data_IF_595563263901
#
_entry.id   IF_595563263901
#
_cell.length_a   1.000
_cell.length_b   1.000
_cell.length_c   1.000
_cell.angle_alpha   90.00
_cell.angle_beta   90.00
_cell.angle_gamma   90.00
#
_symmetry.space_group_name_H-M   'P 1'
#
loop_
_entity.id
_entity.type
_entity.pdbx_description
1 polymer ?
#
# COMPACT_ATOMS: atom_id res chain seq x y z
N UNK A 1 -1.18 -16.24 3.27
CA UNK A 1 -2.52 -16.50 1.81
C UNK A 1 -3.53 -16.76 2.55
N UNK A 2 -4.75 -15.90 2.24
CA UNK A 2 -5.62 -15.43 3.28
C UNK A 2 -7.04 -15.60 1.99
N UNK A 3 -7.67 -16.75 2.16
CA UNK A 3 -9.23 -16.71 1.00
C UNK A 3 -9.89 -15.18 0.77
N UNK A 4 -9.84 -14.23 1.63
CA UNK A 4 -10.08 -13.05 1.30
C UNK A 4 -9.35 -12.15 0.74
N UNK A 5 -8.00 -11.96 0.47
CA UNK A 5 -7.11 -11.49 -0.42
C UNK A 5 -7.54 -11.29 -2.03
N UNK A 6 -8.27 -10.27 -2.63
CA UNK A 6 -8.19 -9.94 -4.31
C UNK A 6 -7.32 -8.82 -4.55
N UNK A 7 -7.21 -9.20 -5.63
CA UNK A 7 -6.59 -7.65 -6.72
C UNK A 7 -7.64 -7.65 -7.92
N UNK A 8 -7.88 -6.31 -7.82
CA UNK A 8 -8.88 -5.47 -9.11
C UNK A 8 -7.65 -4.82 -9.76
N UNK A 9 -8.26 -3.77 -11.13
CA UNK A 9 -7.67 -2.92 -11.76
C UNK A 9 -8.82 -1.78 -11.43
N UNK A 10 -8.57 -0.62 -11.70
CA UNK A 10 -9.39 0.87 -12.43
C UNK A 10 -8.93 1.24 -13.06
N UNK A 11 -9.75 1.67 -14.45
CA UNK A 11 -8.81 2.32 -15.36
C UNK A 11 -9.03 3.88 -15.28
N UNK A 12 -7.70 4.28 -15.49
CA UNK A 12 -7.58 5.86 -15.62
C UNK A 12 -7.34 6.74 -16.44
N UNK A 13 -7.79 8.33 -16.42
CA UNK A 13 -7.33 9.00 -17.54
C UNK A 13 -7.56 10.56 -16.88
N UNK A 14 -6.84 11.52 -17.96
CA UNK A 14 -6.52 12.43 -17.61
C UNK A 14 -8.46 13.29 -17.42
N UNK A 15 -8.68 14.17 -16.77
CA UNK A 15 -9.61 14.74 -17.22
C UNK A 15 -10.13 15.46 -18.60
N UNK A 16 -8.82 16.26 -18.73
CA UNK A 16 -8.60 16.66 -20.25
C UNK A 16 -8.13 16.13 -20.93
N UNK A 17 -9.16 16.15 -22.13
CA UNK A 17 -9.41 15.60 -23.72
C UNK A 17 -8.64 16.62 -24.29
N UNK A 18 -8.03 17.82 -24.17
CA UNK A 18 -7.49 18.32 -24.96
C UNK A 18 -6.27 18.34 -25.20
N UNK A 19 -5.97 18.37 -26.74
CA UNK A 19 -4.45 17.66 -27.32
C UNK A 19 -3.05 19.21 -27.02
N UNK A 20 -3.89 20.07 -26.75
CA UNK A 20 -2.82 21.15 -26.52
C UNK A 20 -1.97 20.83 -24.55
N UNK A 21 -2.58 19.82 -24.26
CA UNK A 21 -2.17 19.93 -22.02
C UNK A 21 -1.22 18.96 -22.37
N UNK A 22 -0.68 18.65 -20.87
CA UNK A 22 -0.27 16.95 -20.98
C UNK A 22 -1.65 16.21 -20.40
N UNK A 23 -1.72 15.11 -20.75
CA UNK A 23 -2.50 13.99 -20.34
C UNK A 23 -1.84 12.53 -20.25
N UNK A 24 -2.89 11.45 -19.74
CA UNK A 24 -2.47 10.06 -19.53
C UNK A 24 -3.88 9.25 -19.83
N UNK A 25 -3.04 7.61 -19.99
CA UNK A 25 -4.04 6.97 -20.12
C UNK A 25 -3.69 6.06 -19.12
N UNK A 26 -4.31 5.00 -18.34
CA UNK A 26 -3.40 3.79 -17.34
C UNK A 26 -4.36 3.23 -17.15
N UNK A 27 -4.25 2.10 -15.69
CA UNK A 27 -4.64 1.64 -15.09
C UNK A 27 -3.83 1.21 -13.52
N UNK A 28 -4.79 1.53 -12.54
CA UNK A 28 -3.88 1.42 -10.94
C UNK A 28 -4.60 -0.09 -11.00
N UNK A 29 -3.51 -0.62 -10.31
CA UNK A 29 -3.66 -2.14 -10.10
C UNK A 29 -3.62 -2.31 -8.49
N UNK A 30 -4.52 -3.11 -7.64
CA UNK A 30 -4.41 -2.83 -6.20
C UNK A 30 -4.92 -4.15 -5.09
N UNK A 31 -4.11 -5.15 -5.01
CA UNK A 31 -4.57 -5.77 -3.99
C UNK A 31 -5.48 -5.61 -2.46
N UNK A 32 -6.13 -5.93 -2.27
CA UNK A 32 -7.40 -5.24 -1.17
C UNK A 32 -7.50 -6.35 -0.48
N UNK A 33 -8.16 -6.44 1.20
CA UNK A 33 -8.99 -7.66 1.60
C UNK A 33 -10.21 -7.14 1.58
N UNK A 34 -10.79 -8.69 0.89
CA UNK A 34 -12.65 -8.99 0.45
C UNK A 34 -13.59 -8.16 1.93
N UNK A 35 -12.49 -8.71 3.52
CA UNK A 35 -13.82 -8.95 4.60
C UNK A 35 -13.78 -7.34 4.87
N UNK A 36 -12.54 -6.52 5.11
CA UNK A 36 -12.29 -5.41 5.26
C UNK A 36 -12.20 -4.02 4.40
N UNK A 37 -12.13 -4.87 3.03
CA UNK A 37 -12.25 -3.77 2.00
C UNK A 37 -10.71 -2.79 2.19
N UNK A 38 -9.95 -3.21 3.05
CA UNK A 38 -8.67 -2.52 2.93
C UNK A 38 -7.76 -3.06 1.77
N UNK A 39 -7.40 -1.87 1.18
CA UNK A 39 -5.81 -1.80 0.18
C UNK A 39 -5.05 -1.93 0.81
N UNK A 40 -4.27 -3.01 0.02
CA UNK A 40 -2.86 -3.51 1.23
C UNK A 40 -1.66 -3.23 -0.25
N UNK A 41 -1.76 -3.31 -1.04
CA UNK A 41 -0.74 -2.79 -1.88
C UNK A 41 -1.25 -2.01 -3.57
N UNK A 42 -0.74 -1.00 -4.12
CA UNK A 42 -1.30 -0.54 -5.28
C UNK A 42 -0.33 -0.50 -5.88
N UNK A 43 -0.14 0.03 -7.72
CA UNK A 43 0.67 0.00 -8.34
C UNK A 43 -0.18 0.65 -9.68
N UNK A 44 -0.04 1.96 -10.23
CA UNK A 44 -0.24 2.33 -11.43
C UNK A 44 0.96 2.33 -12.88
N UNK A 45 0.07 2.08 -13.74
CA UNK A 45 -0.01 1.15 -15.52
C UNK A 45 0.07 2.66 -16.34
N UNK A 46 0.81 2.93 -17.34
CA UNK A 46 0.37 3.90 -17.91
C UNK A 46 0.56 3.39 -19.04
N UNK A 47 -0.41 3.64 -20.14
CA UNK A 47 -0.79 2.82 -21.04
C UNK A 47 -0.32 4.26 -22.21
N UNK A 48 -0.61 5.57 -21.93
CA UNK A 48 -0.52 6.79 -23.01
C UNK A 48 0.18 7.61 -21.74
N UNK A 49 0.63 8.36 -22.68
CA UNK A 49 1.36 9.73 -21.80
C UNK A 49 2.04 10.56 -22.51
N UNK A 50 1.22 11.82 -22.11
CA UNK A 50 1.81 13.55 -23.17
C UNK A 50 2.12 14.25 -21.48
N UNK A 51 3.39 14.44 -21.51
CA UNK A 51 4.28 15.18 -20.25
C UNK A 51 4.30 16.74 -20.66
N UNK A 52 4.18 17.20 -20.04
CA UNK A 52 4.78 18.34 -19.74
C UNK A 52 6.13 18.83 -19.57
N UNK A 53 6.97 19.82 -20.24
CA UNK A 53 8.62 20.11 -20.35
C UNK A 53 8.74 21.40 -19.26
N UNK A 54 7.32 21.92 -18.69
CA UNK A 54 7.46 22.96 -17.53
C UNK A 54 7.08 22.38 -16.19
N UNK A 55 8.18 23.26 -15.48
CA UNK A 55 7.90 23.05 -14.02
C UNK A 55 7.78 24.66 -13.22
N UNK A 56 6.85 24.23 -12.51
CA UNK A 56 6.98 25.43 -11.50
C UNK A 56 8.10 26.18 -10.86
N UNK A 57 8.18 27.31 -11.25
CA UNK A 57 9.74 27.90 -10.38
C UNK A 57 10.21 27.72 -8.72
N UNK A 58 9.04 27.51 -8.18
CA UNK A 58 8.86 27.21 -7.20
C UNK A 58 9.40 25.80 -6.45
N UNK A 59 9.40 24.92 -7.37
CA UNK A 59 10.22 23.31 -7.29
C UNK A 59 11.28 23.40 -7.70
N UNK A 60 11.57 24.27 -8.99
CA UNK A 60 13.38 24.26 -9.22
C UNK A 60 13.85 24.65 -8.01
N UNK A 61 13.37 25.84 -7.42
CA UNK A 61 13.99 26.83 -6.25
C UNK A 61 14.37 26.31 -5.37
N UNK A 62 13.24 25.10 -5.03
CA UNK A 62 13.39 24.26 -3.98
C UNK A 62 14.07 23.14 -3.73
N UNK A 63 14.59 22.36 -5.18
CA UNK A 63 15.58 21.61 -5.29
C UNK A 63 17.26 22.37 -5.23
N UNK A 64 16.93 23.03 -5.69
CA UNK A 64 18.58 24.06 -6.01
C UNK A 64 18.89 24.66 -4.98
N UNK A 65 18.44 25.11 -3.48
CA UNK A 65 18.21 25.28 -2.27
C UNK A 65 18.38 23.94 -1.55
N UNK A 66 17.71 23.49 -1.19
CA UNK A 66 17.80 22.20 -0.30
C UNK A 66 18.91 21.42 -0.54
N UNK A 67 19.00 20.83 -1.74
CA UNK A 67 20.70 19.93 -2.04
C UNK A 67 20.33 18.45 -1.14
N UNK A 68 19.11 18.69 -0.87
CA UNK A 68 18.45 17.61 0.17
C UNK A 68 18.46 16.23 -0.12
N UNK A 69 19.46 15.16 0.67
CA UNK A 69 19.75 13.84 0.66
C UNK A 69 18.85 13.20 2.02
N UNK A 70 17.52 14.06 1.75
CA UNK A 70 16.50 13.15 2.29
C UNK A 70 15.99 12.22 1.65
N UNK A 71 15.67 11.04 2.18
CA UNK A 71 15.19 9.59 1.13
C UNK A 71 13.91 10.22 0.58
N UNK A 72 12.63 11.33 0.66
CA UNK A 72 11.72 11.77 0.02
C UNK A 72 12.29 12.29 -1.57
N UNK A 73 12.94 10.90 -2.61
CA UNK A 73 12.89 12.34 -3.80
C UNK A 73 12.70 13.28 -4.01
N UNK A 74 13.25 14.55 -4.91
CA UNK A 74 13.37 15.71 -5.17
C UNK A 74 12.23 15.24 -6.73
N UNK A 75 11.23 15.73 -6.38
CA UNK A 75 10.68 14.68 -8.23
C UNK A 75 10.89 15.41 -9.00
N UNK A 76 11.63 17.15 -8.68
CA UNK A 76 12.43 17.47 -10.04
C UNK A 76 13.58 16.96 -10.75
N UNK A 77 14.22 16.68 -9.75
CA UNK A 77 15.58 15.88 -10.37
C UNK A 77 15.01 14.53 -10.72
N UNK A 78 14.23 13.69 -10.35
CA UNK A 78 13.73 12.72 -10.77
C UNK A 78 13.32 12.58 -11.95
N UNK A 79 12.28 13.56 -12.48
CA UNK A 79 12.10 14.37 -13.74
C UNK A 79 12.85 14.22 -14.78
N UNK A 80 13.86 14.96 -14.51
CA UNK A 80 14.95 15.65 -15.04
C UNK A 80 16.03 14.21 -15.28
N UNK A 81 16.09 13.23 -14.30
CA UNK A 81 16.70 11.97 -14.86
C UNK A 81 15.54 11.43 -16.14
N UNK A 82 14.97 11.13 -16.09
CA UNK A 82 13.77 10.60 -16.77
C UNK A 82 13.90 10.81 -18.01
N UNK A 83 13.74 12.48 -18.44
CA UNK A 83 13.86 13.00 -19.88
C UNK A 83 15.53 13.31 -20.59
N UNK A 84 16.37 13.09 -18.96
CA UNK A 84 17.87 12.93 -20.13
C UNK A 84 17.95 11.28 -20.34
N UNK A 85 16.96 10.43 -19.57
CA UNK A 85 17.59 9.17 -20.23
C UNK A 85 16.70 8.71 -21.91
N UNK A 86 15.58 9.63 -22.18
CA UNK A 86 14.76 9.67 -23.04
C UNK A 86 15.59 10.47 -24.64
N UNK A 87 15.74 9.60 -25.63
CA UNK A 87 16.61 9.63 -26.70
C UNK A 87 16.58 10.96 -27.38
N UNK A 88 15.36 11.44 -26.61
CA UNK A 88 15.58 13.58 -27.32
C UNK A 88 16.34 14.37 -26.44
N UNK A 89 16.66 13.67 -24.89
CA UNK A 89 17.35 14.75 -23.55
C UNK A 89 16.62 15.78 -24.01
N UNK A 90 15.74 15.64 -23.32
CA UNK A 90 14.61 16.96 -22.78
C UNK A 90 15.15 17.95 -21.72
N UNK A 91 14.69 19.20 -21.78
CA UNK A 91 14.97 20.22 -20.63
C UNK A 91 14.34 20.31 -20.27
N UNK A 92 13.41 20.36 -18.70
CA UNK A 92 12.85 20.98 -18.19
C UNK A 92 12.77 22.42 -18.60
N UNK A 93 11.69 23.13 -18.32
CA UNK A 93 11.66 24.66 -18.77
C UNK A 93 11.12 25.44 -17.43
N UNK A 94 11.12 26.12 -16.90
CA UNK A 94 10.36 27.19 -16.00
C UNK A 94 8.79 27.81 -16.71
N UNK A 95 7.19 27.28 -16.20
CA UNK A 95 6.49 27.28 -16.36
C UNK A 95 6.32 28.76 -15.95
N UNK A 96 5.89 29.99 -16.87
CA UNK A 96 5.29 31.57 -17.01
C UNK A 96 4.57 31.16 -15.50
N UNK A 97 4.44 32.15 -14.87
CA UNK A 97 3.43 32.40 -13.38
C UNK A 97 2.14 32.93 -14.09
N UNK A 98 1.10 32.08 -13.75
CA UNK A 98 -0.41 32.28 -13.65
C UNK A 98 -0.63 31.50 -15.12
N UNK A 99 0.61 30.92 -16.75
CA UNK A 99 0.19 30.52 -17.29
C UNK A 99 -0.65 28.89 -17.58
N UNK A 100 -1.83 28.90 -17.58
CA UNK A 100 -2.38 27.31 -18.17
C UNK A 100 -2.07 27.17 -19.71
N UNK A 101 -1.96 27.57 -20.59
CA UNK A 101 -1.67 27.82 -21.42
C UNK A 101 -0.12 26.84 -22.08
N UNK A 102 -0.33 25.60 -22.75
CA UNK A 102 0.91 24.82 -23.40
C UNK A 102 0.68 25.29 -24.80
N UNK A 103 2.04 25.32 -25.49
CA UNK A 103 2.23 25.47 -26.40
C UNK A 103 2.77 24.11 -27.30
N UNK A 104 2.84 23.07 -28.19
CA UNK A 104 3.21 21.82 -28.60
C UNK A 104 4.82 21.78 -27.94
N UNK A 105 5.45 22.53 -28.08
CA UNK A 105 7.08 22.40 -27.88
C UNK A 105 7.13 22.44 -26.49
N UNK A 106 6.33 22.73 -25.52
CA UNK A 106 6.08 22.63 -24.25
C UNK A 106 5.40 21.33 -23.83
N UNK A 107 5.26 20.73 -24.77
CA UNK A 107 4.92 19.05 -24.60
C UNK A 107 6.03 18.46 -24.85
N UNK A 108 5.87 16.61 -24.52
CA UNK A 108 6.83 15.71 -25.07
C UNK A 108 6.00 14.65 -24.76
N UNK A 109 5.30 14.52 -26.22
CA UNK A 109 4.42 12.82 -26.25
C UNK A 109 5.42 11.47 -25.75
N UNK A 110 5.41 10.56 -25.26
CA UNK A 110 5.89 9.50 -25.00
C UNK A 110 5.31 8.62 -25.75
N UNK A 111 6.67 7.94 -26.72
CA UNK A 111 6.78 6.25 -27.34
C UNK A 111 6.83 5.19 -26.78
N UNK A 112 6.05 3.96 -26.85
CA UNK A 112 5.95 2.79 -26.17
C UNK A 112 7.39 2.61 -25.46
N UNK A 113 8.26 2.88 -26.10
CA UNK A 113 9.99 2.41 -25.52
C UNK A 113 9.82 3.65 -23.99
N UNK A 114 9.52 4.83 -24.37
CA UNK A 114 9.57 5.60 -23.29
C UNK A 114 8.92 5.71 -22.03
N UNK A 115 7.44 5.03 -22.50
CA UNK A 115 6.57 4.47 -21.78
C UNK A 115 6.52 3.24 -20.84
N UNK A 116 6.99 1.99 -21.46
CA UNK A 116 7.97 1.27 -20.14
C UNK A 116 9.18 1.74 -19.36
N UNK A 117 9.86 2.29 -20.18
CA UNK A 117 10.45 3.26 -19.27
C UNK A 117 9.55 3.64 -17.89
N UNK A 118 8.80 4.46 -18.39
CA UNK A 118 8.09 5.72 -17.46
C UNK A 118 7.75 4.46 -16.09
N UNK A 119 6.80 3.23 -16.74
CA UNK A 119 6.50 1.99 -16.26
C UNK A 119 7.16 1.54 -14.70
N UNK A 120 8.72 1.88 -15.65
CA UNK A 120 9.44 0.62 -14.75
C UNK A 120 9.79 1.86 -13.40
N UNK A 121 10.07 2.84 -13.78
CA UNK A 121 10.45 4.14 -13.06
C UNK A 121 9.19 3.93 -11.95
N UNK A 122 7.92 4.05 -12.35
CA UNK A 122 6.56 4.08 -11.30
C UNK A 122 6.18 2.89 -10.57
N UNK A 123 7.32 1.64 -10.71
CA UNK A 123 7.67 0.28 -9.94
C UNK A 123 8.22 0.75 -9.23
N UNK A 124 9.04 2.11 -8.93
CA UNK A 124 10.44 1.92 -7.95
C UNK A 124 10.04 2.17 -6.27
N UNK A 125 10.74 1.27 -5.51
CA UNK A 125 10.21 1.85 -4.42
C UNK A 125 10.17 2.98 -3.89
N UNK A 126 9.14 3.44 -3.56
CA UNK A 126 8.82 5.20 -2.94
C UNK A 126 8.94 6.00 -4.14
N UNK A 127 8.42 5.13 -5.24
CA UNK A 127 9.03 6.09 -6.57
C UNK A 127 7.30 6.49 -6.83
N UNK A 128 6.67 7.76 -6.61
CA UNK A 128 5.27 7.77 -7.45
C UNK A 128 4.16 7.29 -6.51
N UNK A 129 3.97 7.06 -5.42
CA UNK A 129 2.97 6.03 -4.53
C UNK A 129 1.48 6.87 -4.56
N UNK A 130 1.34 8.43 -5.09
CA UNK A 130 0.12 8.71 -4.98
C UNK A 130 0.03 9.31 -6.32
N UNK A 131 -1.38 9.64 -6.50
CA UNK A 131 -2.12 10.54 -7.55
C UNK A 131 -1.72 11.42 -7.95
N UNK A 132 -1.52 12.28 -6.79
CA UNK A 132 -0.75 13.67 -6.64
C UNK A 132 0.85 13.62 -6.69
N UNK A 133 1.48 12.85 -6.98
CA UNK A 133 2.62 12.28 -7.06
C UNK A 133 2.48 12.27 -8.22
N UNK A 134 2.27 11.48 -9.16
CA UNK A 134 2.14 11.00 -10.73
C UNK A 134 1.51 12.28 -11.57
N UNK A 135 0.39 12.77 -10.60
CA UNK A 135 0.01 14.55 -11.59
C UNK A 135 1.65 15.32 -11.28
N UNK A 136 2.07 15.50 -10.51
CA UNK A 136 3.49 16.88 -10.34
C UNK A 136 4.34 15.93 -11.54
N UNK A 137 4.80 14.54 -11.54
CA UNK A 137 5.28 14.56 -12.21
C UNK A 137 5.12 14.88 -13.66
N UNK A 138 4.16 13.87 -14.20
CA UNK A 138 3.65 14.53 -15.68
C UNK A 138 3.58 15.93 -15.71
N UNK A 139 2.67 16.45 -14.95
CA UNK A 139 2.22 18.53 -15.38
C UNK A 139 3.24 19.07 -14.78
N UNK A 140 4.44 18.39 -14.17
CA UNK A 140 5.17 19.75 -13.29
C UNK A 140 4.81 20.70 -12.64
N UNK A 141 3.66 20.20 -11.85
CA UNK A 141 3.11 21.45 -10.81
C UNK A 141 2.11 20.79 -10.00
N UNK A 142 1.94 21.14 -8.45
CA UNK A 142 1.40 20.70 -7.83
C UNK A 142 -0.59 20.71 -8.10
N UNK A 143 -1.25 19.51 -7.51
CA UNK A 143 -2.52 20.13 -8.15
C UNK A 143 -2.92 20.83 -7.03
N UNK A 144 -3.48 22.17 -7.35
CA UNK A 144 -4.11 23.25 -6.43
C UNK A 144 -5.17 22.91 -5.69
N UNK A 145 -5.06 22.07 -5.43
CA UNK A 145 -6.40 21.13 -4.36
C UNK A 145 -7.81 21.08 -5.93
N UNK A 146 -7.19 21.04 -6.60
CA UNK A 146 -8.05 20.04 -7.56
C UNK A 146 -8.75 18.99 -7.50
N UNK A 147 -7.81 18.31 -7.08
CA UNK A 147 -7.79 16.81 -6.26
C UNK A 147 -9.49 16.55 -5.67
N UNK A 148 -9.46 18.07 -4.70
CA UNK A 148 -10.18 18.05 -3.72
C UNK A 148 -11.96 18.48 -4.38
N UNK A 149 -11.74 18.90 -5.82
CA UNK A 149 -13.30 19.41 -6.76
C UNK A 149 -13.51 18.37 -7.79
N UNK A 150 -14.06 17.47 -7.69
CA UNK A 150 -14.85 16.25 -8.63
C UNK A 150 -14.30 17.06 -10.25
N UNK A 151 -14.83 18.75 -10.63
CA UNK A 151 -15.49 19.13 -11.56
C UNK A 151 -13.89 19.40 -12.10
N UNK A 152 -12.68 20.10 -11.17
CA UNK A 152 -11.19 19.74 -11.43
C UNK A 152 -10.45 18.71 -11.30
N UNK A 153 -11.07 17.46 -11.31
CA UNK A 153 -10.24 16.54 -10.71
C UNK A 153 -9.11 16.17 -12.06
N UNK A 154 -7.74 15.92 -12.14
CA UNK A 154 -6.97 15.73 -12.81
C UNK A 154 -6.78 14.70 -13.46
N UNK A 155 -7.11 13.42 -12.50
CA UNK A 155 -7.49 12.20 -12.93
C UNK A 155 -8.72 11.81 -12.70
N UNK A 156 -9.48 10.85 -13.46
CA UNK A 156 -10.13 10.28 -13.44
C UNK A 156 -10.65 9.06 -13.80
N UNK A 157 -11.31 8.02 -13.55
CA UNK A 157 -11.86 6.91 -14.30
C UNK A 157 -12.17 6.72 -15.44
N UNK A 158 -11.59 5.74 -16.49
CA UNK A 158 -11.59 5.77 -17.74
C UNK A 158 -12.83 4.52 -17.49
N UNK A 159 -13.86 4.44 -17.14
CA UNK A 159 -15.07 3.82 -17.28
C UNK A 159 -16.60 4.84 -18.23
N UNK A 160 -16.74 3.74 -18.91
CA UNK A 160 -17.56 4.27 -20.23
C UNK A 160 -19.66 3.87 -20.06
N UNK A 161 -19.63 2.86 -19.07
CA UNK A 161 -20.81 2.79 -18.64
C UNK A 161 -21.34 2.57 -17.19
N UNK A 162 -20.43 2.09 -16.24
CA UNK A 162 -20.89 1.45 -14.65
C UNK A 162 -20.30 2.04 -13.42
N UNK A 163 -19.93 3.49 -13.42
CA UNK A 163 -20.54 4.13 -12.36
C UNK A 163 -21.55 5.51 -11.99
N UNK A 164 -22.49 5.12 -12.16
CA UNK A 164 -23.28 6.58 -12.04
C UNK A 164 -22.87 7.77 -11.71
N UNK A 165 -22.66 8.19 -12.37
CA UNK A 165 -22.61 9.83 -12.22
C UNK A 165 -21.73 10.04 -11.09
N UNK A 166 -20.01 9.48 -11.54
CA UNK A 166 -19.39 10.75 -10.73
C UNK A 166 -17.57 10.23 -10.88
N UNK A 167 -17.48 9.65 -11.98
CA UNK A 167 -15.87 9.68 -12.33
C UNK A 167 -14.83 10.12 -11.79
N UNK A 168 -14.97 11.58 -11.27
CA UNK A 168 -14.07 12.44 -10.75
C UNK A 168 -13.40 12.22 -9.07
N UNK A 169 -14.65 12.09 -8.42
CA UNK A 169 -13.82 11.60 -6.78
C UNK A 169 -13.39 10.59 -6.77
N UNK A 170 -12.99 9.54 -7.42
CA UNK A 170 -12.18 8.52 -7.22
C UNK A 170 -10.23 9.22 -6.84
N UNK A 171 -10.14 10.20 -7.39
CA UNK A 171 -8.92 10.50 -6.79
C UNK A 171 -8.78 11.38 -5.52
N UNK A 172 -9.96 11.70 -4.85
CA UNK A 172 -10.66 11.43 -3.54
C UNK A 172 -10.27 10.87 -2.81
N UNK A 173 -10.87 9.59 -3.40
CA UNK A 173 -11.27 8.29 -2.26
C UNK A 173 -9.95 7.44 -2.58
N UNK A 174 -8.80 7.56 -3.48
CA UNK A 174 -7.12 7.45 -3.27
C UNK A 174 -6.26 8.06 -3.21
N UNK A 175 -7.03 9.38 -2.24
CA UNK A 175 -6.07 10.20 -1.59
C UNK A 175 -6.20 10.04 -0.29
N UNK A 176 -7.61 9.46 0.34
CA UNK A 176 -7.83 9.33 1.54
C UNK A 176 -8.56 7.96 2.03
N UNK A 177 -8.51 7.03 1.73
CA UNK A 177 -8.75 5.97 1.96
C UNK A 177 -7.46 5.20 2.01
N UNK A 178 -6.91 5.61 1.09
CA UNK A 178 -5.36 5.27 1.16
C UNK A 178 -4.29 5.35 1.89
N UNK A 179 -4.96 4.69 3.06
CA UNK A 179 -4.10 4.68 4.08
C UNK A 179 -2.83 3.47 3.80
N UNK A 180 -2.08 3.70 3.04
CA UNK A 180 -1.68 2.86 2.37
C UNK A 180 -0.05 2.56 3.09
N UNK A 181 -0.20 1.08 3.65
CA UNK A 181 1.69 1.14 4.17
C UNK A 181 2.10 1.52 2.58
N UNK A 182 3.36 2.74 2.87
CA UNK A 182 4.26 2.72 2.69
C UNK A 182 4.77 1.42 2.24
N UNK A 183 5.40 0.91 0.92
CA UNK A 183 6.15 -0.60 0.94
C UNK A 183 7.04 0.49 1.72
N UNK A 184 7.64 -0.18 2.75
CA UNK A 184 9.08 -0.69 3.60
C UNK A 184 8.68 -1.70 3.34
N UNK A 185 8.69 -2.86 2.24
CA UNK A 185 9.19 -3.64 1.93
C UNK A 185 10.89 -3.45 1.67
N UNK A 186 11.47 -3.98 2.78
CA UNK A 186 12.94 -3.32 2.91
C UNK A 186 13.81 -4.41 1.60
N UNK A 187 14.18 -3.74 0.53
CA UNK A 187 14.24 -4.39 -0.68
C UNK A 187 15.41 -4.11 -0.82
N UNK A 188 16.19 -5.81 -0.29
CA UNK A 188 17.68 -5.83 0.00
C UNK A 188 18.77 -5.55 -1.50
N UNK A 189 19.66 -4.96 -1.44
CA UNK A 189 20.25 -4.22 -2.63
C UNK A 189 20.62 -5.71 -3.36
N UNK A 190 20.95 -7.16 -2.49
CA UNK A 190 21.25 -8.16 -2.97
C UNK A 190 20.44 -8.58 -4.55
N UNK A 191 19.25 -8.16 -4.35
CA UNK A 191 18.26 -8.83 -5.65
C UNK A 191 18.60 -8.64 -6.66
N UNK A 192 19.61 -7.82 -7.06
CA UNK A 192 19.72 -6.67 -8.37
C UNK A 192 19.90 -7.86 -9.11
N UNK A 193 20.20 -8.83 -9.42
CA UNK A 193 20.22 -9.62 -10.50
C UNK A 193 19.26 -10.08 -10.93
N UNK A 194 18.26 -10.34 -10.19
CA UNK A 194 16.87 -11.34 -10.88
C UNK A 194 16.11 -10.37 -11.53
N UNK A 195 15.90 -10.52 -12.84
CA UNK A 195 15.42 -10.05 -13.93
C UNK A 195 13.52 -10.06 -13.94
N UNK A 196 12.95 -10.67 -12.70
CA UNK A 196 11.96 -11.01 -12.29
C UNK A 196 11.28 -9.72 -11.41
N UNK A 197 10.77 -8.62 -11.75
CA UNK A 197 9.47 -7.71 -11.41
C UNK A 197 8.64 -8.19 -10.12
N UNK A 198 9.41 -8.16 -8.84
CA UNK A 198 8.73 -8.49 -7.50
C UNK A 198 7.37 -7.99 -7.76
N UNK A 199 7.38 -6.59 -8.29
CA UNK A 199 5.76 -5.97 -8.10
C UNK A 199 4.60 -7.08 -9.19
N UNK A 200 5.11 -7.94 -10.41
CA UNK A 200 4.40 -8.48 -10.86
C UNK A 200 3.90 -9.96 -10.09
N UNK A 201 4.98 -10.44 -9.60
CA UNK A 201 5.25 -11.58 -8.30
C UNK A 201 4.01 -11.45 -7.57
N UNK A 202 3.72 -10.48 -7.26
CA UNK A 202 2.09 -10.21 -6.30
C UNK A 202 1.36 -9.90 -6.77
N UNK A 203 1.22 -9.88 -8.13
CA UNK A 203 -0.02 -10.15 -8.99
C UNK A 203 -0.55 -11.45 -9.59
N UNK A 204 0.85 -12.13 -9.98
CA UNK A 204 0.98 -13.40 -10.58
C UNK A 204 0.63 -14.60 -9.67
N UNK A 205 0.83 -14.51 -8.12
CA UNK A 205 0.87 -15.49 -7.43
C UNK A 205 -1.16 -16.34 -7.42
N UNK A 206 -0.72 -17.62 -7.67
CA UNK A 206 -1.85 -17.89 -8.63
C UNK A 206 -3.06 -18.25 -7.55
N UNK A 207 -2.91 -17.58 -5.92
CA UNK A 207 -3.72 -17.89 -5.18
C UNK A 207 -4.48 -16.42 -4.81
N UNK A 208 -4.29 -15.32 -5.91
CA UNK A 208 -4.50 -13.86 -6.15
C UNK A 208 -5.79 -13.99 -7.23
N UNK A 209 -7.03 -14.47 -6.49
CA UNK A 209 -8.07 -14.27 -7.91
C UNK A 209 -8.60 -12.86 -8.16
N UNK A 210 -8.41 -12.47 -9.51
CA UNK A 210 -9.38 -11.50 -10.36
C UNK A 210 -10.21 -11.48 -9.52
N UNK A 211 -10.76 -10.42 -9.14
CA UNK A 211 -12.20 -9.95 -8.06
C UNK A 211 -13.45 -10.47 -9.53
N UNK A 212 -12.95 -10.01 -10.80
CA UNK A 212 -14.20 -9.49 -11.88
C UNK A 212 -15.00 -8.61 -11.31
N UNK A 213 -14.68 -8.30 -9.94
CA UNK A 213 -15.87 -7.38 -9.93
C UNK A 213 -15.71 -5.75 -9.53
N UNK A 214 -16.56 -4.99 -9.39
CA UNK A 214 -16.21 -3.29 -9.26
C UNK A 214 -15.60 -3.49 -7.71
N UNK A 215 -14.20 -3.00 -7.47
CA UNK A 215 -14.21 -2.88 -6.15
C UNK A 215 -15.00 -1.77 -5.05
N UNK A 216 -15.58 -0.39 -5.74
CA UNK A 216 -16.14 -0.04 -5.08
C UNK A 216 -17.87 -0.45 -4.59
N UNK A 217 -18.12 -1.10 -5.33
CA UNK A 217 -19.51 -1.67 -5.40
C UNK A 217 -19.46 -3.13 -4.47
N UNK A 218 -18.06 -3.82 -3.77
CA UNK A 218 -18.10 -4.33 -2.38
C UNK A 218 -18.54 -3.50 -1.67
N UNK A 219 -18.66 -2.64 -1.42
CA UNK A 219 -19.38 -1.83 -0.03
C UNK A 219 -20.84 -1.88 -0.48
N UNK A 220 -21.21 -2.18 -1.17
CA UNK A 220 -22.88 -2.02 -1.73
C UNK A 220 -23.08 -3.81 -0.70
N UNK A 221 -22.28 -4.34 -0.40
CA UNK A 221 -22.57 -5.80 0.15
C UNK A 221 -22.24 -5.73 1.50
N UNK A 222 -21.59 -4.71 1.96
CA UNK A 222 -21.23 -4.69 3.56
C UNK A 222 -22.75 -4.74 4.46
N UNK A 223 -22.33 -5.21 5.49
CA UNK A 223 -24.01 -5.00 6.59
C UNK A 223 -24.65 -3.85 6.37
N UNK A 224 -25.55 -3.94 6.66
CA UNK A 224 -26.10 -2.35 6.32
C UNK A 224 -25.46 -1.46 7.45
N UNK A 225 -26.08 -1.91 9.02
CA UNK A 225 -25.56 -1.77 10.33
C UNK A 225 -23.77 -1.14 10.14
N UNK A 226 -23.12 -1.68 8.95
CA UNK A 226 -21.67 -1.52 9.46
C UNK A 226 -20.92 -0.50 9.02
N UNK A 227 -19.89 0.27 9.42
CA UNK A 227 -19.23 1.38 8.83
C UNK A 227 -18.74 1.57 7.26
N UNK A 228 -18.29 0.31 6.45
CA UNK A 228 -18.82 -0.25 5.35
C UNK A 228 -19.47 0.22 4.78
N UNK A 229 -21.21 0.16 5.15
CA UNK A 229 -22.10 0.45 4.64
C UNK A 229 -22.41 1.75 4.51
N UNK A 230 -21.82 2.60 5.88
CA UNK A 230 -22.09 3.97 6.07
C UNK A 230 -20.83 5.22 4.75
N UNK A 231 -19.64 4.03 4.53
CA UNK A 231 -18.54 4.31 3.94
C UNK A 231 -19.66 4.48 2.45
N UNK A 232 -19.59 3.17 1.92
CA UNK A 232 -20.60 3.22 1.30
C UNK A 232 -22.30 4.24 0.68
N UNK A 233 -22.82 4.87 1.56
CA UNK A 233 -23.56 5.64 1.54
C UNK A 233 -22.77 6.89 1.70
N UNK A 234 -21.58 7.55 1.91
CA UNK A 234 -20.93 8.39 1.72
C UNK A 234 -20.37 8.60 0.37
N UNK A 235 -20.17 7.67 0.22
CA UNK A 235 -19.80 7.33 -1.73
C UNK A 235 -20.78 7.87 -2.53
N UNK A 236 -21.81 7.20 -1.96
CA UNK A 236 -23.56 7.61 -2.98
C UNK A 236 -23.87 8.84 -3.03
N UNK A 237 -23.71 9.56 -1.42
CA UNK A 237 -23.91 11.15 -1.38
C UNK A 237 -22.56 11.85 -2.28
N UNK A 238 -21.57 11.69 -2.20
CA UNK A 238 -20.46 12.03 -2.92
C UNK A 238 -20.62 12.16 -4.80
N UNK A 239 -21.52 11.08 -4.83
CA UNK A 239 -21.79 11.17 -6.79
C UNK A 239 -22.54 11.56 -6.64
N UNK A 240 -23.82 12.46 -5.65
CA UNK A 240 -25.00 12.80 -6.55
C UNK A 240 -24.66 14.15 -7.03
N UNK A 241 -25.19 14.69 -8.42
CA UNK A 241 -25.25 16.15 -8.87
C UNK A 241 -25.15 16.84 -7.95
N UNK A 242 -25.47 17.25 -6.84
CA UNK A 242 -25.52 18.74 -5.98
C UNK A 242 -24.40 18.80 -4.82
N UNK A 243 -23.69 17.97 -4.84
CA UNK A 243 -22.62 18.03 -3.71
C UNK A 243 -21.69 19.08 -4.33
N UNK A 244 -21.32 20.55 -3.26
CA UNK A 244 -20.65 21.66 -3.12
C UNK A 244 -19.32 21.23 -3.11
N UNK A 245 -18.29 22.03 -3.27
CA UNK A 245 -16.75 21.77 -2.56
C UNK A 245 -16.92 21.70 -1.36
N UNK A 246 -17.39 21.62 -0.52
CA UNK A 246 -17.10 22.00 0.98
C UNK A 246 -17.90 20.71 0.98
N UNK A 247 -18.83 20.07 0.58
CA UNK A 247 -19.27 19.00 0.79
C UNK A 247 -18.98 17.62 0.24
N UNK A 248 -18.11 17.69 -0.49
CA UNK A 248 -16.83 16.73 -0.90
C UNK A 248 -15.69 16.53 0.10
N UNK A 249 -15.48 17.85 0.62
CA UNK A 249 -14.57 17.56 1.81
C UNK A 249 -15.04 17.12 2.96
N UNK A 250 -15.91 17.45 3.60
CA UNK A 250 -17.09 16.79 4.63
C UNK A 250 -17.36 15.50 4.27
N UNK A 251 -17.49 15.11 3.64
CA UNK A 251 -18.20 13.25 2.98
C UNK A 251 -16.80 12.78 3.48
N UNK A 252 -15.23 13.63 2.68
CA UNK A 252 -14.25 12.70 3.50
C UNK A 252 -14.14 12.78 4.64
N UNK A 253 -14.26 13.23 4.99
CA UNK A 253 -13.72 13.74 6.79
C UNK A 253 -15.09 12.82 7.59
N UNK A 254 -15.69 12.74 6.88
CA UNK A 254 -17.22 11.54 7.35
C UNK A 254 -16.18 10.05 7.11
N UNK A 255 -15.94 9.62 5.84
CA UNK A 255 -15.01 8.62 5.73
C UNK A 255 -13.98 8.54 6.29
N UNK A 256 -13.65 8.70 7.12
CA UNK A 256 -12.15 9.07 7.47
C UNK A 256 -12.76 8.70 8.75
N UNK A 257 -13.79 9.52 9.33
CA UNK A 257 -14.27 8.76 11.10
C UNK A 257 -14.48 7.82 10.71
N UNK A 258 -15.49 6.97 10.14
CA UNK A 258 -16.52 6.14 10.01
C UNK A 258 -14.88 4.75 10.09
N UNK A 259 -13.76 4.87 9.13
CA UNK A 259 -13.18 3.68 8.94
C UNK A 259 -12.34 3.83 10.25
N UNK A 260 -11.96 5.01 11.12
CA UNK A 260 -11.17 4.73 12.47
C UNK A 260 -9.91 3.72 12.25
N UNK A 261 -8.99 3.95 10.97
CA UNK A 261 -7.58 3.65 11.07
C UNK A 261 -6.83 4.35 11.74
N UNK A 262 -6.58 5.51 11.69
CA UNK A 262 -6.33 6.63 12.52
C UNK A 262 -5.93 6.09 14.35
N UNK A 263 -7.15 5.72 14.37
CA UNK A 263 -7.41 5.29 15.77
C UNK A 263 -6.77 3.92 16.45
N UNK A 264 -7.04 3.15 15.47
CA UNK A 264 -6.78 1.75 15.06
C UNK A 264 -4.89 1.29 15.61
N UNK A 265 -4.49 2.75 13.94
CA UNK A 265 -3.01 2.79 14.06
C UNK A 265 -2.54 2.96 15.13
N UNK A 266 -3.07 4.25 16.16
CA UNK A 266 -2.57 4.50 17.17
C UNK A 266 -2.74 3.73 18.58
N UNK A 267 -3.84 2.82 18.42
CA UNK A 267 -3.99 1.77 19.62
C UNK A 267 -2.36 0.64 19.36
N UNK A 268 -2.95 0.38 18.49
CA UNK A 268 -1.52 -0.73 17.59
C UNK A 268 -0.29 -0.34 18.09
N UNK A 269 0.26 0.78 17.80
CA UNK A 269 1.34 1.79 17.78
C UNK A 269 1.80 1.99 19.31
N UNK A 270 0.64 2.56 20.38
CA UNK A 270 0.87 2.03 21.75
C UNK A 270 1.24 0.69 22.51
N UNK A 271 0.09 -0.41 21.90
CA UNK A 271 1.09 -1.30 22.56
C UNK A 271 2.16 -1.96 22.44
N UNK A 272 2.37 -1.73 20.88
CA UNK A 272 4.12 -2.14 20.23
C UNK A 272 5.02 -1.31 20.81
N UNK A 273 5.42 -0.49 21.64
CA UNK A 273 6.16 -0.17 22.55
C UNK A 273 6.30 -0.52 23.71
N UNK A 274 5.21 -1.12 24.30
CA UNK A 274 5.56 -1.92 25.54
C UNK A 274 6.22 -3.09 24.93
N UNK A 275 6.20 -3.66 24.32
CA UNK A 275 7.18 -5.01 23.94
C UNK A 275 8.67 -4.79 24.34
N UNK A 276 9.23 -3.82 23.97
CA UNK A 276 10.73 -3.52 24.90
C UNK A 276 10.85 -4.06 25.85
N UNK A 277 9.71 -3.82 26.77
CA UNK A 277 9.90 -3.97 28.29
C UNK A 277 9.69 -5.63 28.71
N UNK A 278 9.01 -6.46 27.71
CA UNK A 278 9.17 -7.54 27.54
C UNK A 278 10.70 -8.34 27.79
N UNK A 279 11.29 -9.15 28.85
CA UNK A 279 12.41 -9.65 28.93
C UNK A 279 12.47 -11.01 27.56
N UNK A 280 13.35 -11.03 27.14
CA UNK A 280 13.64 -11.72 26.44
C UNK A 280 13.52 -13.54 27.00
N UNK A 281 13.74 -13.65 28.00
CA UNK A 281 14.00 -15.04 29.42
C UNK A 281 12.54 -15.20 29.48
N UNK A 282 11.31 -14.21 29.31
CA UNK A 282 10.39 -14.22 29.71
C UNK A 282 9.65 -15.04 28.00
N UNK A 283 10.16 -14.74 26.97
CA UNK A 283 9.79 -15.69 25.29
C UNK A 283 9.96 -16.81 25.04
N UNK A 284 9.32 -17.16 23.94
CA UNK A 284 10.26 -18.88 24.19
C UNK A 284 11.00 -18.86 23.34
N UNK A 285 12.30 -18.81 23.82
CA UNK A 285 13.69 -19.24 23.34
C UNK A 285 13.82 -20.49 22.31
N UNK A 286 13.79 -20.43 21.05
CA UNK A 286 13.91 -21.57 20.27
C UNK A 286 15.99 -21.94 21.19
N UNK A 287 16.41 -22.87 20.55
CA UNK A 287 17.85 -23.28 21.06
C UNK A 287 18.78 -22.59 20.27
N UNK A 288 19.20 -21.39 20.97
CA UNK A 288 19.99 -20.39 19.86
C UNK A 288 21.42 -20.12 20.83
N UNK A 289 22.51 -20.06 19.94
CA UNK A 289 23.34 -19.69 21.20
C UNK A 289 23.36 -18.74 21.53
N UNK A 290 23.37 -18.86 22.95
CA UNK A 290 23.54 -17.41 24.08
C UNK A 290 24.24 -16.17 23.88
N UNK A 291 24.85 -16.43 22.75
CA UNK A 291 26.21 -14.70 22.63
C UNK A 291 25.25 -14.25 21.21
N UNK A 292 24.63 -14.78 21.15
CA UNK A 292 23.55 -13.99 19.96
C UNK A 292 22.39 -12.93 20.02
N UNK A 293 22.49 -12.10 19.82
CA UNK A 293 21.31 -10.79 19.88
C UNK A 293 19.61 -11.17 19.39
N UNK A 294 19.02 -11.43 20.21
CA UNK A 294 17.92 -12.18 19.77
C UNK A 294 16.91 -10.78 19.85
N UNK A 295 16.17 -11.09 18.82
CA UNK A 295 15.17 -9.81 18.57
C UNK A 295 13.62 -10.81 19.18
N UNK A 296 12.21 -10.15 19.11
CA UNK A 296 11.36 -10.26 20.17
C UNK A 296 10.55 -10.50 17.99
N UNK A 297 10.18 -11.91 18.11
CA UNK A 297 9.57 -11.77 16.51
C UNK A 297 7.91 -12.26 17.30
N UNK A 298 6.88 -11.78 16.42
CA UNK A 298 5.51 -12.09 16.26
C UNK A 298 5.42 -13.16 15.68
N UNK A 299 4.74 -14.36 16.38
CA UNK A 299 4.37 -15.56 16.05
C UNK A 299 2.84 -14.80 14.97
N UNK A 300 1.71 -14.41 15.65
CA UNK A 300 0.77 -13.74 14.88
C UNK A 300 1.39 -12.60 14.52
N UNK A 301 1.43 -12.18 13.33
CA UNK A 301 1.99 -11.28 13.03
C UNK A 301 1.05 -9.43 13.71
N UNK A 302 1.93 -8.40 13.93
CA UNK A 302 1.08 -7.64 13.96
C UNK A 302 0.06 -7.07 13.20
N UNK A 303 0.80 -6.52 11.94
CA UNK A 303 0.06 -6.75 11.18
C UNK A 303 -1.78 -7.70 10.32
N UNK A 304 -1.39 -8.44 10.74
CA UNK A 304 -2.90 -9.47 10.98
C UNK A 304 -3.46 -8.93 11.92
N UNK A 305 -2.76 -8.92 13.60
CA UNK A 305 -4.05 -8.34 14.52
C UNK A 305 -4.81 -7.26 14.17
N UNK A 306 -3.26 -6.10 13.65
CA UNK A 306 -4.32 -5.23 12.83
C UNK A 306 -5.32 -4.84 12.07
N UNK A 307 -5.01 -5.82 11.10
CA UNK A 307 -6.78 -6.62 9.52
C UNK A 307 -7.56 -6.96 10.58
N UNK A 308 -7.72 -7.49 11.69
CA UNK A 308 -8.43 -8.03 12.19
C UNK A 308 -9.69 -7.21 13.23
N UNK A 309 -8.38 -6.48 13.82
CA UNK A 309 -8.86 -5.24 14.40
C UNK A 309 -10.20 -4.60 13.62
N UNK A 310 -9.57 -3.98 12.06
CA UNK A 310 -10.05 -3.26 11.36
C UNK A 310 -11.62 -4.08 10.77
N UNK A 311 -11.40 -5.26 10.29
CA UNK A 311 -12.94 -6.42 10.44
C UNK A 311 -13.75 -5.66 11.20
N UNK A 312 -13.22 -6.54 12.89
CA UNK A 312 -14.14 -5.79 13.71
C UNK A 312 -14.84 -5.05 13.83
N UNK A 313 -14.24 -4.08 13.89
CA UNK A 313 -14.58 -2.59 14.20
C UNK A 313 -15.34 -2.05 13.01
N UNK A 314 -15.03 -2.05 11.63
CA UNK A 314 -15.98 -1.45 10.35
C UNK A 314 -16.81 -2.32 9.97
N UNK A 315 -16.66 -3.64 9.22
CA UNK A 315 -17.23 -4.31 8.89
C UNK A 315 -18.62 -5.05 10.01
N UNK A 316 -18.38 -5.42 11.44
CA UNK A 316 -19.22 -5.73 12.07
C UNK A 316 -19.51 -5.19 13.66
N UNK A 317 -19.22 -3.94 13.55
CA UNK A 317 -19.53 -2.61 14.07
C UNK A 317 -18.72 -2.67 15.32
N UNK A 318 -18.01 -3.48 15.94
CA UNK A 318 -17.64 -3.18 17.21
C UNK A 318 -16.98 -2.43 17.46
N UNK A 319 -17.22 -1.74 18.91
CA UNK A 319 -16.26 -0.82 19.42
C UNK A 319 -14.96 -0.87 19.51
N UNK A 320 -14.02 0.22 19.85
CA UNK A 320 -12.39 -0.18 20.12
C UNK A 320 -12.23 -0.81 21.78
N UNK A 321 -13.20 -0.24 22.14
CA UNK A 321 -13.35 -0.80 23.85
C UNK A 321 -13.43 -2.24 24.14
N UNK A 322 -14.35 -2.96 23.00
CA UNK A 322 -14.65 -4.19 23.56
C UNK A 322 -14.26 -4.60 23.49
N UNK A 323 -14.70 -6.36 24.06
CA UNK A 323 -14.13 -7.31 24.56
C UNK A 323 -12.68 -8.00 23.47
N UNK A 324 -13.58 -8.18 22.23
CA UNK A 324 -13.02 -8.66 20.98
C UNK A 324 -12.06 -8.01 20.21
N UNK A 325 -12.48 -6.23 20.50
CA UNK A 325 -10.91 -5.45 19.89
C UNK A 325 -9.75 -5.72 20.60
N UNK A 326 -10.42 -5.51 22.29
CA UNK A 326 -8.66 -5.75 23.21
C UNK A 326 -7.98 -6.91 23.24
N UNK A 327 -9.11 -8.27 23.47
CA UNK A 327 -8.58 -9.52 23.01
C UNK A 327 -6.99 -9.56 22.15
N UNK A 328 -7.48 -9.05 20.28
CA UNK A 328 -6.82 -8.92 19.28
C UNK A 328 -5.23 -8.03 19.89
N UNK A 329 -5.62 -6.60 20.64
CA UNK A 329 -4.97 -5.77 20.71
C UNK A 329 -3.54 -6.55 21.42
N UNK A 330 -4.38 -7.16 22.87
CA UNK A 330 -3.26 -7.88 23.87
C UNK A 330 -2.32 -8.75 23.16
N UNK A 331 -2.86 -9.66 22.18
CA UNK A 331 -1.54 -10.45 21.33
C UNK A 331 -0.20 -9.87 20.73
N UNK A 332 -0.97 -8.18 20.87
CA UNK A 332 0.71 -7.43 20.77
C UNK A 332 1.98 -7.79 21.88
N UNK A 333 1.19 -7.80 22.78
CA UNK A 333 2.76 -7.60 23.72
C UNK A 333 2.16 -9.44 24.72
N UNK A 334 1.56 -9.94 24.75
CA UNK A 334 1.39 -11.43 24.86
C UNK A 334 2.56 -12.14 24.37
N UNK A 335 3.22 -12.74 25.48
CA UNK A 335 4.70 -13.38 25.31
C UNK A 335 4.64 -15.05 24.72
N UNK A 336 3.54 -15.51 25.17
CA UNK A 336 3.12 -16.57 24.02
C UNK A 336 2.90 -16.51 22.65
N UNK A 337 2.68 -14.89 22.26
CA UNK A 337 2.55 -14.29 20.87
C UNK A 337 4.00 -14.30 20.30
N UNK A 338 4.90 -14.13 21.31
CA UNK A 338 6.53 -13.62 20.58
C UNK A 338 6.97 -15.21 20.41
N UNK A 339 8.06 -14.79 20.29
CA UNK A 339 9.59 -15.95 19.97
C UNK A 339 10.47 -14.90 19.47
N UNK A 340 11.79 -15.70 20.45
CA UNK A 340 13.41 -15.03 20.01
C UNK A 340 13.56 -15.53 18.98
N UNK A 341 13.99 -14.64 18.16
CA UNK A 341 15.14 -14.97 16.84
C UNK A 341 16.16 -13.95 16.77
N UNK A 342 17.43 -14.41 16.10
CA UNK A 342 18.29 -13.66 15.66
C UNK A 342 17.66 -12.62 14.45
N UNK A 343 18.56 -11.80 13.91
CA UNK A 343 17.51 -10.81 13.49
C UNK A 343 17.64 -11.44 11.51
N UNK A 344 18.29 -12.01 11.44
CA UNK A 344 18.45 -12.56 10.10
C UNK A 344 17.13 -13.64 9.93
N UNK A 345 17.03 -14.65 11.11
CA UNK A 345 15.63 -15.54 10.86
C UNK A 345 14.42 -14.64 11.38
N UNK A 346 14.97 -14.02 12.01
CA UNK A 346 12.95 -13.11 12.25
C UNK A 346 12.92 -12.20 10.55
N UNK A 347 13.61 -11.77 9.99
CA UNK A 347 13.57 -11.43 8.84
C UNK A 347 13.36 -12.09 7.76
N UNK A 348 13.55 -13.93 7.88
CA UNK A 348 12.93 -14.70 7.17
C UNK A 348 11.59 -15.27 7.65
N UNK A 349 11.23 -15.01 8.81
CA UNK A 349 10.38 -15.47 9.94
C UNK A 349 8.95 -14.73 9.51
N UNK A 350 9.21 -13.53 9.03
CA UNK A 350 8.36 -12.41 8.93
C UNK A 350 7.93 -12.48 7.60
N UNK A 351 8.63 -12.33 6.76
CA UNK A 351 8.60 -12.98 5.33
C UNK A 351 7.82 -14.03 5.06
N UNK A 352 7.39 -14.94 6.13
CA UNK A 352 7.21 -16.49 5.59
C UNK A 352 7.73 -17.14 5.31
N UNK A 353 9.50 -17.24 5.22
CA UNK A 353 10.10 -18.27 4.50
C UNK A 353 10.11 -19.31 5.30
N UNK A 354 9.92 -19.71 6.36
CA UNK A 354 9.70 -20.54 7.80
C UNK A 354 8.50 -20.36 8.86
N UNK A 355 7.96 -21.24 9.05
CA UNK A 355 6.70 -21.44 10.44
C UNK A 355 6.82 -22.37 11.10
N UNK A 356 5.82 -22.80 12.19
CA UNK A 356 5.70 -24.30 12.82
C UNK A 356 4.36 -24.41 12.42
N UNK A 357 4.22 -25.94 12.14
CA UNK A 357 2.66 -26.35 12.37
C UNK A 357 1.83 -25.98 13.71
N UNK A 358 0.63 -26.02 13.13
CA UNK A 358 0.34 -25.16 14.53
C UNK A 358 -0.77 -26.62 15.36
N UNK A 359 -0.34 -27.81 14.97
CA UNK A 359 -0.75 -28.86 15.57
C UNK A 359 0.56 -29.71 16.46
N UNK A 360 1.80 -29.84 16.08
CA UNK A 360 2.50 -30.31 16.75
C UNK A 360 3.59 -29.40 16.88
N UNK A 361 3.88 -27.96 16.14
CA UNK A 361 4.96 -27.49 16.27
C UNK A 361 6.47 -27.69 15.75
N UNK A 362 5.92 -28.75 14.89
CA UNK A 362 7.60 -28.92 14.29
C UNK A 362 7.66 -27.85 12.81
N UNK A 363 8.67 -27.38 13.05
CA UNK A 363 9.28 -26.70 11.92
C UNK A 363 8.92 -26.86 10.36
N UNK A 364 8.12 -25.79 9.45
CA UNK A 364 7.72 -26.03 8.33
C UNK A 364 8.48 -24.75 7.24
N UNK A 365 9.40 -25.40 6.93
CA UNK A 365 9.93 -24.54 5.49
C UNK A 365 8.90 -24.55 4.53
N UNK A 366 8.76 -23.12 4.27
CA UNK A 366 7.93 -22.90 3.11
C UNK A 366 8.77 -22.26 1.75
N UNK A 367 9.96 -22.35 1.79
CA UNK A 367 10.83 -22.08 0.73
C UNK A 367 10.46 -22.94 -0.76
N UNK A 368 9.54 -22.66 -1.26
CA UNK A 368 8.93 -22.62 -2.53
C UNK A 368 8.93 -21.72 -3.61
N UNK A 369 9.96 -21.94 -4.94
CA UNK A 369 10.05 -20.68 -5.81
C UNK A 369 11.26 -19.45 -5.64
N UNK A 370 12.02 -19.51 -4.62
CA UNK A 370 13.48 -18.48 -4.50
C UNK A 370 14.25 -19.15 -4.81
N UNK A 371 15.29 -18.47 -5.91
CA UNK A 371 16.59 -19.34 -6.07
C UNK A 371 17.75 -19.42 -4.65
N UNK A 372 17.26 -18.81 -3.76
CA UNK A 372 18.19 -18.70 -2.38
C UNK A 372 18.05 -19.67 -1.76
N UNK A 373 18.97 -20.81 -2.07
CA UNK A 373 18.74 -21.86 -1.23
C UNK A 373 18.59 -22.00 0.50
N UNK A 374 17.47 -22.25 0.64
CA UNK A 374 17.15 -22.34 2.29
C UNK A 374 18.11 -23.29 2.90
N UNK A 375 19.49 -23.19 2.67
CA UNK A 375 19.89 -23.93 3.40
C UNK A 375 20.01 -23.35 4.85
N UNK A 376 20.36 -22.22 4.97
CA UNK A 376 20.83 -21.63 6.13
C UNK A 376 19.53 -21.93 7.59
N UNK A 377 18.28 -22.11 6.98
CA UNK A 377 17.33 -21.93 7.66
C UNK A 377 16.83 -23.15 8.14
N UNK A 378 17.97 -24.37 7.60
CA UNK A 378 17.56 -25.66 8.06
C UNK A 378 18.61 -25.96 9.17
N UNK A 379 19.83 -25.33 9.55
CA UNK A 379 20.59 -25.74 10.26
C UNK A 379 21.02 -25.29 11.46
N UNK A 380 20.09 -23.55 11.90
CA UNK A 380 19.77 -22.99 12.90
C UNK A 380 18.60 -23.05 13.87
N UNK A 381 17.24 -23.16 13.04
CA UNK A 381 15.82 -23.45 13.15
C UNK A 381 15.49 -24.40 13.38
N UNK A 382 14.95 -25.15 14.54
CA UNK A 382 14.33 -26.24 15.18
C UNK A 382 12.99 -25.94 15.14
N UNK A 383 12.37 -27.71 15.29
CA UNK A 383 10.90 -27.68 15.81
C UNK A 383 10.78 -27.50 17.25
N UNK A 384 10.00 -26.50 17.86
CA UNK A 384 9.39 -25.89 19.17
C UNK A 384 9.75 -26.83 19.91
N UNK A 385 10.72 -26.14 21.03
CA UNK A 385 10.69 -27.35 22.53
C UNK A 385 9.19 -27.96 22.98
N UNK A 386 8.72 -29.16 22.64
CA UNK A 386 7.82 -29.89 23.80
C UNK A 386 6.96 -29.23 24.60
N UNK A 387 8.25 -28.87 25.82
CA UNK A 387 7.88 -27.99 26.90
C UNK A 387 7.44 -26.68 26.80
N UNK A 388 7.44 -26.31 25.65
CA UNK A 388 7.60 -25.03 25.41
C UNK A 388 6.13 -24.54 24.68
N UNK A 389 5.45 -25.73 24.05
CA UNK A 389 4.29 -26.27 23.32
C UNK A 389 3.02 -25.60 24.58
N UNK A 390 2.70 -24.30 24.10
CA UNK A 390 1.33 -24.27 24.61
C UNK A 390 0.44 -24.03 23.91
N UNK A 391 -0.97 -24.05 24.63
CA UNK A 391 -2.43 -23.74 23.85
C UNK A 391 -2.03 -22.62 22.96
N UNK A 392 -2.07 -21.57 23.50
CA UNK A 392 -2.04 -20.10 23.51
C UNK A 392 -0.86 -19.95 22.35
N UNK A 393 0.32 -20.76 22.05
CA UNK A 393 0.98 -20.67 20.47
C UNK A 393 0.56 -21.34 19.82
N UNK A 394 -0.03 -22.34 19.71
CA UNK A 394 -0.26 -23.05 19.09
C UNK A 394 -1.41 -22.21 18.47
N UNK A 395 -2.30 -21.68 19.21
CA UNK A 395 -3.81 -20.91 18.83
C UNK A 395 -2.83 -19.52 17.71
N UNK A 396 -1.68 -19.52 18.62
CA UNK A 396 -1.17 -18.02 17.33
C UNK A 396 -0.39 -18.63 16.27
N UNK A 397 0.05 -19.79 16.38
CA UNK A 397 0.40 -20.74 14.72
C UNK A 397 -0.77 -20.90 14.27
N UNK A 398 -1.68 -20.97 14.81
CA UNK A 398 -3.15 -21.61 13.64
C UNK A 398 -3.58 -20.05 13.23
N UNK A 399 -4.06 -18.84 14.17
CA UNK A 399 -4.00 -17.65 13.55
C UNK A 399 -3.03 -17.37 12.07
N UNK A 400 -1.36 -17.48 12.38
CA UNK A 400 -0.43 -17.33 11.63
C UNK A 400 -0.98 -18.15 10.22
N UNK A 401 -1.39 -19.16 10.38
CA UNK A 401 -1.50 -20.30 9.11
C UNK A 401 -2.63 -20.59 9.02
N UNK A 402 -3.86 -20.12 9.18
CA UNK A 402 -4.89 -20.22 8.71
C UNK A 402 -5.08 -18.56 7.95
N UNK A 403 -4.57 -18.10 8.05
CA UNK A 403 -4.23 -16.86 7.13
C UNK A 403 -3.16 -16.65 6.01
N UNK A 404 -2.72 -18.06 6.10
CA UNK A 404 -2.18 -19.19 5.20
C UNK A 404 -2.55 -20.06 4.37
N UNK A 405 -3.65 -19.92 3.84
CA UNK A 405 -4.03 -20.37 2.70
C UNK A 405 -4.85 -19.60 1.17
#
# INVERSE_FOLDING_TARGET
MSATLRWSKLKIKSKQNKKDKPQFKGEIFFVYDIESLVIHHFYIKINSCVMSKLVTKSHREKHEREHINKTSCCYYKKREDFFNSLKQKVVQKDRKPRSKIYNQDDLQILNNDEIVYLNKLLREPNFLTTIKNLYKFIYGSNPSGELFIPENAPIILDDEENFDKNISYFALFFTYYSDFKNNNYEYNEYDKYDKYDEYDGIYKDDDLFEDGENYFDRFKDAPKNSKLHKVYQSLVKLTSKKSSKESGKKVLAEIKEYLSLDQINSLVEKERTKIQKIKIDSINILDLDEQIPLDRAHIFPVERIKDKIVKLVNRESYKLASHEVRCFVKKITEAHNLIALDKNSHSQFDRNKFTWDSKNGKLVIKCCNSPQTCKHISKEITDLPKEKITPDILNNLDLRNSGNI
#
